data_IF_149779129334
#
_entry.id   IF_149779129334
#
_cell.length_a   1.000
_cell.length_b   1.000
_cell.length_c   1.000
_cell.angle_alpha   90.00
_cell.angle_beta   90.00
_cell.angle_gamma   90.00
#
_symmetry.space_group_name_H-M   'P 1'
#
loop_
_entity.id
_entity.type
_entity.pdbx_description
1 polymer ?
#
# COMPACT_ATOMS: atom_id res chain seq x y z
N UNK A 1 18.57 -20.32 -16.53
CA UNK A 1 17.71 -19.87 -15.39
C UNK A 1 16.84 -18.90 -15.20
N UNK A 2 15.49 -18.87 -15.33
CA UNK A 2 15.17 -17.58 -15.56
C UNK A 2 14.45 -16.55 -14.10
N UNK A 3 15.29 -15.79 -13.78
CA UNK A 3 14.41 -14.68 -12.83
C UNK A 3 12.83 -14.90 -13.12
N UNK A 4 11.81 -15.21 -12.60
CA UNK A 4 11.02 -15.24 -12.09
C UNK A 4 10.88 -13.62 -11.86
N UNK A 5 10.73 -12.45 -12.80
CA UNK A 5 10.77 -11.13 -11.90
C UNK A 5 9.48 -11.13 -11.35
N UNK A 6 9.11 -10.92 -9.94
CA UNK A 6 7.54 -11.19 -9.52
C UNK A 6 7.07 -10.09 -9.97
N UNK A 7 6.08 -10.34 -10.03
CA UNK A 7 4.91 -9.80 -11.19
C UNK A 7 4.52 -8.45 -10.05
N UNK A 8 4.97 -7.23 -10.55
CA UNK A 8 4.53 -6.05 -9.55
C UNK A 8 2.98 -6.23 -9.16
N UNK A 9 2.27 -5.65 -8.60
CA UNK A 9 1.14 -5.84 -8.16
C UNK A 9 0.24 -4.61 -7.60
N UNK A 10 -0.66 -4.22 -7.43
CA UNK A 10 -1.68 -3.42 -6.83
C UNK A 10 -2.13 -3.35 -5.44
N UNK A 11 -1.95 -2.70 -4.31
CA UNK A 11 -2.24 -3.19 -3.25
C UNK A 11 -2.99 -1.18 -2.53
N UNK A 12 -3.93 -1.67 -1.76
CA UNK A 12 -4.45 -0.82 -0.61
C UNK A 12 -3.49 -0.53 0.42
N UNK A 13 -3.56 0.51 0.60
CA UNK A 13 -2.77 1.03 2.13
C UNK A 13 -3.63 2.15 2.82
N UNK A 14 -4.61 1.47 3.86
CA UNK A 14 -5.29 2.61 4.51
C UNK A 14 -4.73 2.76 6.08
N UNK A 15 -4.94 3.81 6.39
CA UNK A 15 -4.56 4.33 7.80
C UNK A 15 -5.97 3.35 8.84
N UNK A 16 -5.08 2.49 9.49
CA UNK A 16 -5.87 1.55 10.65
C UNK A 16 -6.61 2.44 11.82
N UNK A 17 -5.95 3.50 12.54
CA UNK A 17 -6.46 4.29 13.26
C UNK A 17 -6.36 5.61 13.34
N UNK A 18 -4.77 6.08 12.52
CA UNK A 18 -4.38 7.66 12.84
C UNK A 18 -4.31 7.89 10.93
N UNK A 19 -4.58 8.71 10.34
CA UNK A 19 -4.26 9.36 9.03
C UNK A 19 -2.99 9.89 9.19
N UNK A 20 -2.30 10.19 10.72
CA UNK A 20 -0.97 11.07 10.13
C UNK A 20 0.21 9.67 9.57
N UNK A 21 -0.36 8.04 10.15
CA UNK A 21 0.13 7.29 10.05
C UNK A 21 0.22 7.11 8.63
N UNK A 22 -0.47 6.98 7.94
CA UNK A 22 -0.55 6.82 6.03
C UNK A 22 0.43 8.52 5.50
N UNK A 23 0.49 9.21 5.98
CA UNK A 23 1.11 10.58 5.71
C UNK A 23 3.01 9.99 5.82
N UNK A 24 3.37 9.73 7.04
CA UNK A 24 4.46 9.25 7.60
C UNK A 24 4.86 7.96 6.45
N UNK A 25 3.71 7.01 6.23
CA UNK A 25 4.43 6.06 5.37
C UNK A 25 4.82 6.17 3.69
N UNK A 26 3.66 7.30 3.22
CA UNK A 26 3.89 8.42 2.16
C UNK A 26 5.26 9.35 1.76
N UNK A 27 5.47 10.04 3.15
CA UNK A 27 7.09 10.66 3.02
C UNK A 27 8.25 9.58 3.40
N UNK A 28 8.43 8.56 3.42
CA UNK A 28 9.20 7.26 3.30
C UNK A 28 9.17 6.44 2.01
N UNK A 29 8.36 6.78 0.96
CA UNK A 29 8.40 5.92 -0.35
C UNK A 29 9.19 6.68 -1.08
N UNK A 30 9.93 8.09 -0.96
CA UNK A 30 10.53 8.96 -1.84
C UNK A 30 12.00 8.26 -1.57
N UNK A 31 12.29 7.50 -0.62
CA UNK A 31 13.40 6.21 -0.88
C UNK A 31 13.85 5.26 -1.22
N UNK A 32 12.43 4.58 -1.03
CA UNK A 32 12.23 3.22 -1.76
C UNK A 32 12.13 2.97 -3.43
N UNK A 33 12.92 2.68 -3.85
CA UNK A 33 12.44 2.18 -5.46
C UNK A 33 11.75 1.38 -5.55
N UNK A 34 11.77 0.26 -4.55
CA UNK A 34 10.85 -0.74 -4.73
C UNK A 34 9.65 -0.70 -5.05
N UNK A 35 8.58 0.57 -4.52
CA UNK A 35 7.31 0.31 -4.14
C UNK A 35 7.11 1.82 -5.20
N UNK A 36 5.82 1.84 -5.92
CA UNK A 36 5.82 3.05 -6.62
C UNK A 36 4.14 3.39 -5.77
N UNK A 37 4.11 4.44 -5.43
CA UNK A 37 2.87 5.38 -5.52
C UNK A 37 1.87 5.28 -6.67
N UNK A 38 0.42 5.01 -6.87
CA UNK A 38 -0.01 5.09 -7.97
C UNK A 38 -1.29 6.34 -8.06
N UNK A 39 -1.64 5.82 -6.31
CA UNK A 39 -2.93 6.90 -6.21
C UNK A 39 -3.16 7.11 -4.72
N UNK A 40 -3.67 8.25 -4.45
CA UNK A 40 -3.83 8.94 -2.95
C UNK A 40 -5.36 8.65 -3.38
N UNK A 41 -6.31 8.80 -2.28
CA UNK A 41 -7.50 8.74 -2.17
C UNK A 41 -8.11 9.55 -0.23
N UNK A 42 -9.00 10.75 -0.92
CA UNK A 42 -9.14 11.47 0.41
C UNK A 42 -10.01 12.41 0.10
N UNK A 43 -10.67 13.05 1.16
CA UNK A 43 -10.90 14.72 1.23
C UNK A 43 -10.04 15.70 0.21
N UNK A 44 -10.44 16.70 -0.32
CA UNK A 44 -10.15 17.76 -1.35
C UNK A 44 -9.56 18.45 0.20
N UNK A 45 -10.28 18.72 1.21
CA UNK A 45 -9.84 19.61 1.81
C UNK A 45 -9.18 18.66 3.09
N UNK A 46 -8.05 17.93 3.18
CA UNK A 46 -7.74 17.14 4.41
C UNK A 46 -6.37 16.44 3.69
N UNK A 47 -5.78 15.50 4.91
CA UNK A 47 -4.76 14.49 4.10
C UNK A 47 -5.10 12.92 3.81
N UNK A 48 -5.24 12.23 3.15
CA UNK A 48 -5.68 10.98 2.38
C UNK A 48 -5.70 10.02 3.27
N UNK A 49 -6.82 9.34 3.39
CA UNK A 49 -7.07 8.04 4.36
C UNK A 49 -6.58 6.85 3.68
N UNK A 50 -6.33 6.66 2.54
CA UNK A 50 -6.24 5.37 1.50
C UNK A 50 -4.94 5.81 0.76
N UNK A 51 -4.15 5.19 0.36
CA UNK A 51 -3.08 5.03 -1.19
C UNK A 51 -3.25 4.13 -1.86
N UNK A 52 -3.03 4.06 -3.14
CA UNK A 52 -2.99 2.91 -3.98
C UNK A 52 -1.49 2.43 -4.55
N UNK A 53 -1.05 1.52 -4.31
CA UNK A 53 0.56 1.48 -4.26
C UNK A 53 0.97 0.12 -4.87
N UNK A 54 1.76 0.19 -5.95
CA UNK A 54 2.47 -1.01 -6.99
C UNK A 54 3.52 -1.22 -6.17
N UNK A 55 3.78 -2.70 -5.70
CA UNK A 55 5.11 -3.57 -5.20
C UNK A 55 4.91 -5.10 -5.71
N UNK A 56 6.32 -5.76 -5.29
CA UNK A 56 5.97 -7.08 -5.30
C UNK A 56 5.46 -7.97 -4.27
N UNK A 57 4.86 -8.95 -3.75
CA UNK A 57 4.38 -9.08 -2.81
C UNK A 57 5.21 -10.09 -1.50
N UNK A 58 6.31 -9.95 -2.13
CA UNK A 58 7.33 -9.95 -0.52
C UNK A 58 7.27 -9.03 0.08
N UNK A 59 7.68 -7.95 -1.01
CA UNK A 59 7.67 -6.00 -0.71
C UNK A 59 6.94 -5.81 0.51
N UNK A 60 5.24 -6.11 -0.28
CA UNK A 60 4.18 -5.38 0.19
C UNK A 60 3.65 -6.58 1.82
N UNK A 61 4.53 -7.82 1.81
CA UNK A 61 4.36 -8.76 3.08
C UNK A 61 5.48 -8.26 4.15
N UNK A 62 6.57 -7.53 3.42
CA UNK A 62 7.67 -7.30 4.68
C UNK A 62 6.85 -5.08 5.32
N UNK A 63 6.40 -4.66 4.31
CA UNK A 63 5.18 -3.57 5.01
C UNK A 63 4.34 -4.12 5.98
N UNK A 64 3.19 -4.76 5.50
CA UNK A 64 2.17 -5.27 6.59
C UNK A 64 2.83 -5.98 7.89
N UNK A 65 4.02 -6.08 7.70
CA UNK A 65 4.57 -6.75 9.16
C UNK A 65 5.42 -5.50 9.55
N UNK A 66 6.01 -4.29 9.54
CA UNK A 66 6.52 -3.26 9.76
C UNK A 66 5.54 -2.53 10.10
N UNK A 67 4.42 -2.19 9.85
CA UNK A 67 2.92 -1.61 9.77
C UNK A 67 1.90 -2.09 10.67
N UNK A 68 1.79 -2.88 10.76
CA UNK A 68 0.57 -4.28 11.41
C UNK A 68 -0.38 -3.45 12.69
N UNK A 69 -0.27 -2.26 13.06
CA UNK A 69 -1.01 -2.13 14.03
C UNK A 69 -1.63 -0.40 13.21
N UNK A 70 -0.59 -0.11 12.43
CA UNK A 70 -0.63 1.36 11.81
C UNK A 70 -1.52 1.78 11.00
N UNK A 71 -1.57 0.86 9.77
CA UNK A 71 -1.92 0.77 8.35
C UNK A 71 -2.28 -1.13 8.33
N UNK A 72 -3.25 -1.07 7.04
CA UNK A 72 -3.61 -2.29 6.46
C UNK A 72 -3.40 -2.34 5.25
N UNK A 73 -3.03 -3.12 4.65
CA UNK A 73 -2.36 -3.58 3.62
C UNK A 73 -3.29 -4.63 2.91
N UNK A 74 -3.59 -4.59 1.44
CA UNK A 74 -4.15 -5.69 1.05
C UNK A 74 -4.18 -5.35 -0.40
N UNK A 75 -4.59 -6.91 -1.29
CA UNK A 75 -4.25 -6.45 -2.64
C UNK A 75 -5.59 -5.75 -3.45
N UNK A 76 -4.75 -4.85 -4.42
CA UNK A 76 -6.38 -4.35 -4.87
C UNK A 76 -7.23 -4.86 -6.13
N UNK A 77 -7.28 -5.88 -5.56
CA UNK A 77 -8.30 -6.92 -6.09
C UNK A 77 -9.95 -6.93 -6.25
N UNK A 78 -10.69 -7.34 -7.32
CA UNK A 78 -12.23 -7.62 -6.80
C UNK A 78 -12.46 -8.05 -5.90
N UNK A 79 -13.70 -7.47 -5.25
CA UNK A 79 -14.36 -7.97 -3.97
C UNK A 79 -14.97 -9.33 -4.69
N UNK A 80 -14.50 -10.98 -4.35
CA UNK A 80 -15.30 -11.85 -4.67
C UNK A 80 -16.39 -11.95 -3.63
N UNK A 81 -17.73 -12.05 -4.36
CA UNK A 81 -18.72 -11.94 -3.85
C UNK A 81 -18.89 -13.67 -3.79
N UNK A 82 -18.66 -13.98 -2.72
CA UNK A 82 -18.80 -15.90 -2.77
C UNK A 82 -20.49 -15.72 -2.38
N UNK A 83 -20.94 -16.33 -3.73
CA UNK A 83 -22.60 -16.38 -3.61
C UNK A 83 -22.85 -17.72 -1.94
#
# INVERSE_FOLDING_TARGET
MSASANASQRYIVRAARDASALMHFLDSLGAQTAIRLVDTIGPSAGPPHTAVVETDPATAEQLRRRTHDQLTIEPDQPLSLSD
#
